data_IF_383237457928
#
_entry.id   IF_383237457928
#
_cell.length_a   1.000
_cell.length_b   1.000
_cell.length_c   1.000
_cell.angle_alpha   90.00
_cell.angle_beta   90.00
_cell.angle_gamma   90.00
#
_symmetry.space_group_name_H-M   'P 1'
#
loop_
_entity.id
_entity.type
_entity.pdbx_description
1 polymer ?
#
# COMPACT_ATOMS: atom_id res chain seq x y z
N UNK A 1 -54.47 17.76 -17.54
CA UNK A 1 -53.83 17.82 -15.80
C UNK A 1 -52.22 17.72 -16.53
N UNK A 2 -52.03 18.23 -17.50
CA UNK A 2 -50.93 17.76 -18.19
C UNK A 2 -49.66 18.88 -18.36
N UNK A 3 -49.47 19.41 -16.93
CA UNK A 3 -48.23 20.28 -16.86
C UNK A 3 -46.58 19.63 -16.87
N UNK A 4 -46.12 19.37 -18.18
CA UNK A 4 -44.59 18.49 -18.34
C UNK A 4 -43.79 19.10 -17.39
N UNK A 5 -44.03 20.20 -17.05
CA UNK A 5 -42.89 20.83 -15.72
C UNK A 5 -42.77 20.42 -14.62
N UNK A 6 -44.51 19.68 -13.90
CA UNK A 6 -44.76 19.16 -12.94
C UNK A 6 -44.36 17.54 -12.86
N UNK A 7 -44.22 17.22 -13.66
CA UNK A 7 -43.91 15.99 -14.25
C UNK A 7 -42.39 16.04 -14.51
N UNK A 8 -41.72 16.45 -14.72
CA UNK A 8 -40.10 16.69 -14.86
C UNK A 8 -39.74 16.74 -13.50
N UNK A 9 -40.10 17.98 -12.59
CA UNK A 9 -39.95 18.25 -11.02
C UNK A 9 -40.08 17.18 -10.47
N UNK A 10 -42.02 16.31 -10.36
CA UNK A 10 -41.49 14.79 -9.75
C UNK A 10 -40.67 13.92 -9.83
N UNK A 11 -40.18 13.76 -11.40
CA UNK A 11 -39.37 12.51 -11.96
C UNK A 11 -37.91 12.80 -11.25
N UNK A 12 -37.11 14.61 -11.17
CA UNK A 12 -35.86 14.99 -10.26
C UNK A 12 -36.36 14.60 -9.39
N UNK A 13 -37.20 15.15 -8.48
CA UNK A 13 -37.29 14.94 -6.81
C UNK A 13 -37.44 13.20 -6.70
N UNK A 14 -38.41 12.38 -7.42
CA UNK A 14 -38.11 11.02 -7.33
C UNK A 14 -36.47 10.68 -7.01
N UNK A 15 -35.55 10.72 -8.27
CA UNK A 15 -34.39 10.38 -8.80
C UNK A 15 -33.25 10.88 -7.53
N UNK A 16 -33.49 12.13 -6.70
CA UNK A 16 -32.76 12.65 -5.66
C UNK A 16 -33.19 11.66 -4.08
N UNK A 17 -34.18 11.50 -4.01
CA UNK A 17 -35.33 10.48 -3.43
C UNK A 17 -34.45 9.47 -3.05
N UNK A 18 -34.19 8.71 -4.24
CA UNK A 18 -33.41 7.31 -4.99
C UNK A 18 -32.00 7.19 -4.53
N UNK A 19 -31.35 8.99 -4.61
CA UNK A 19 -30.03 8.80 -4.32
C UNK A 19 -30.13 9.19 -2.93
N UNK A 20 -30.65 9.16 -2.30
CA UNK A 20 -31.01 9.50 -0.95
C UNK A 20 -30.90 8.43 -0.02
N UNK A 21 -31.90 7.27 -0.37
CA UNK A 21 -32.16 6.10 -0.21
C UNK A 21 -30.86 5.12 -0.09
N UNK A 22 -30.37 5.02 -0.86
CA UNK A 22 -29.07 3.92 -1.84
C UNK A 22 -28.51 4.92 -0.85
N UNK A 23 -28.11 6.05 -0.26
CA UNK A 23 -26.80 6.06 0.39
C UNK A 23 -27.41 5.93 2.03
N UNK A 24 -28.89 6.26 2.36
CA UNK A 24 -29.23 5.66 3.81
C UNK A 24 -29.07 4.17 3.93
N UNK A 25 -29.46 3.10 3.02
CA UNK A 25 -29.63 2.28 3.43
C UNK A 25 -28.28 1.60 2.83
N UNK A 26 -27.17 1.96 2.40
CA UNK A 26 -25.50 1.68 2.47
C UNK A 26 -25.30 1.56 3.80
N UNK A 27 -25.75 2.79 4.79
CA UNK A 27 -24.76 2.86 5.87
C UNK A 27 -25.58 2.02 6.61
N UNK A 28 -27.16 1.85 6.65
CA UNK A 28 -27.88 1.16 7.66
C UNK A 28 -27.86 -0.41 7.51
N UNK A 29 -27.22 -0.75 6.68
CA UNK A 29 -26.79 -1.87 6.61
C UNK A 29 -25.15 -2.73 7.13
N UNK A 30 -24.23 -1.43 7.16
CA UNK A 30 -23.04 -1.54 7.89
C UNK A 30 -23.38 -1.19 9.54
N UNK A 31 -24.21 -0.90 9.79
CA UNK A 31 -24.91 -0.62 10.69
C UNK A 31 -25.58 -2.18 11.54
N UNK A 32 -26.47 -2.59 10.57
CA UNK A 32 -27.16 -3.70 11.30
C UNK A 32 -26.41 -5.05 11.26
N UNK A 33 -25.30 -4.80 9.91
CA UNK A 33 -24.25 -6.12 10.23
C UNK A 33 -23.08 -5.99 11.78
N UNK A 34 -22.67 -3.94 11.90
CA UNK A 34 -21.72 -4.44 13.40
C UNK A 34 -23.07 -4.85 14.67
N UNK A 35 -24.09 -4.16 14.40
CA UNK A 35 -24.93 -4.62 16.07
C UNK A 35 -25.20 -5.60 15.89
N UNK A 36 -25.10 -6.98 14.76
CA UNK A 36 -25.35 -8.38 15.02
C UNK A 36 -23.96 -8.93 14.97
N UNK A 37 -22.66 -8.38 15.33
CA UNK A 37 -21.79 -8.92 16.00
C UNK A 37 -21.36 -8.59 17.40
N UNK A 38 -22.46 -7.99 18.25
CA UNK A 38 -22.26 -6.91 19.16
C UNK A 38 -21.44 -6.14 19.43
N UNK A 39 -21.35 -5.55 18.38
CA UNK A 39 -20.41 -3.96 18.33
C UNK A 39 -21.61 -3.05 18.06
N UNK A 40 -21.62 -2.61 19.24
CA UNK A 40 -22.33 -1.25 19.41
C UNK A 40 -21.88 0.12 18.75
N UNK A 41 -22.44 0.35 17.34
CA UNK A 41 -21.70 1.92 17.04
C UNK A 41 -22.91 2.58 16.80
N UNK A 42 -23.06 3.71 17.28
CA UNK A 42 -24.33 4.39 17.14
C UNK A 42 -24.59 5.39 15.80
N UNK A 43 -25.77 5.37 15.31
CA UNK A 43 -25.80 5.99 13.88
C UNK A 43 -25.45 7.54 13.81
N UNK A 44 -25.74 8.20 14.90
CA UNK A 44 -25.07 9.28 14.88
C UNK A 44 -23.37 9.11 14.89
N UNK A 45 -22.64 8.10 15.43
CA UNK A 45 -21.20 8.21 14.77
C UNK A 45 -21.06 7.73 13.77
N UNK A 46 -21.62 6.91 12.91
CA UNK A 46 -21.67 6.43 11.75
C UNK A 46 -21.88 7.88 10.62
N UNK A 47 -22.60 8.31 11.08
CA UNK A 47 -22.52 9.99 10.13
C UNK A 47 -21.88 11.28 10.28
N UNK A 48 -21.29 11.14 11.49
CA UNK A 48 -20.16 11.97 12.00
C UNK A 48 -18.89 11.15 11.68
N UNK A 49 -18.57 10.10 10.98
CA UNK A 49 -17.29 9.73 10.38
C UNK A 49 -17.96 10.02 8.92
N UNK A 50 -18.87 9.66 8.35
CA UNK A 50 -19.13 10.35 7.15
C UNK A 50 -18.70 11.33 6.60
N UNK A 51 -19.26 12.37 7.76
CA UNK A 51 -18.90 13.80 7.29
C UNK A 51 -17.67 14.20 7.60
N UNK A 52 -16.75 13.31 8.61
CA UNK A 52 -15.25 13.65 8.42
C UNK A 52 -14.62 12.90 7.38
N UNK A 53 -14.90 11.94 6.12
CA UNK A 53 -14.62 11.64 5.20
C UNK A 53 -13.67 10.45 5.52
N UNK A 54 -14.14 9.71 6.89
CA UNK A 54 -13.59 8.35 7.14
C UNK A 54 -14.12 7.33 6.77
N UNK A 55 -13.66 5.99 5.85
CA UNK A 55 -14.17 4.69 5.70
C UNK A 55 -15.20 4.26 6.95
N UNK A 56 -16.40 4.53 6.64
CA UNK A 56 -17.56 3.70 7.84
C UNK A 56 -17.11 2.04 7.89
N UNK A 57 -17.14 1.69 6.22
CA UNK A 57 -17.29 0.34 6.34
C UNK A 57 -15.68 -0.41 7.43
N UNK A 58 -14.89 0.17 6.50
CA UNK A 58 -13.29 -0.14 7.38
C UNK A 58 -13.06 0.14 9.19
N UNK A 59 -13.71 1.16 9.70
CA UNK A 59 -14.04 1.34 10.63
C UNK A 59 -14.88 -0.02 11.07
N UNK A 60 -15.77 -0.28 11.01
CA UNK A 60 -17.36 -1.31 11.63
C UNK A 60 -16.44 -2.56 11.41
N UNK A 61 -15.80 -2.77 10.34
CA UNK A 61 -14.76 -4.10 10.13
C UNK A 61 -14.45 -4.59 10.95
N UNK A 62 -13.36 -3.51 11.21
CA UNK A 62 -12.33 -3.06 12.11
C UNK A 62 -12.90 -3.71 13.96
N UNK A 63 -13.76 -2.91 14.57
CA UNK A 63 -14.52 -2.49 15.20
C UNK A 63 -15.22 -4.34 15.44
N UNK A 64 -15.87 -4.64 14.56
CA UNK A 64 -16.45 -5.60 15.04
C UNK A 64 -15.91 -6.78 14.83
N UNK A 65 -14.16 -7.38 14.30
CA UNK A 65 -13.29 -7.99 14.08
C UNK A 65 -12.41 -7.96 15.82
N UNK A 66 -12.11 -6.66 16.19
CA UNK A 66 -11.79 -6.38 17.28
C UNK A 66 -12.53 -6.99 19.06
N UNK A 67 -13.67 -6.42 18.45
CA UNK A 67 -14.73 -7.28 19.60
C UNK A 67 -14.84 -8.83 19.70
N UNK A 68 -15.31 -9.95 18.31
CA UNK A 68 -14.71 -10.83 18.73
C UNK A 68 -13.41 -11.64 18.88
N UNK A 69 -12.33 -10.68 19.40
CA UNK A 69 -11.47 -10.93 19.66
C UNK A 69 -11.48 -10.78 21.10
N UNK A 70 -12.04 -10.31 21.91
CA UNK A 70 -12.62 -9.43 23.21
C UNK A 70 -11.75 -8.35 23.42
N UNK A 71 -10.86 -7.48 22.40
CA UNK A 71 -10.21 -6.36 22.50
C UNK A 71 -11.40 -5.23 23.34
N UNK A 72 -10.50 -4.30 24.29
CA UNK A 72 -11.02 -3.28 24.24
C UNK A 72 -10.69 -2.01 23.57
N UNK A 73 -11.47 -1.72 22.75
CA UNK A 73 -11.26 -0.72 21.73
C UNK A 73 -12.79 -0.28 21.38
N UNK A 74 -13.00 1.22 21.32
CA UNK A 74 -13.82 1.86 20.85
C UNK A 74 -14.12 2.05 19.01
N UNK A 75 -15.73 2.29 18.67
CA UNK A 75 -15.30 3.40 16.94
C UNK A 75 -14.69 4.29 16.98
N UNK A 76 -14.36 5.24 17.99
CA UNK A 76 -14.02 6.38 17.99
C UNK A 76 -12.76 6.27 17.99
N UNK A 77 -12.01 5.64 18.68
CA UNK A 77 -10.50 4.87 18.66
C UNK A 77 -10.26 4.49 17.50
N UNK A 78 -10.89 3.75 16.96
CA UNK A 78 -10.44 3.45 15.75
C UNK A 78 -10.58 4.52 14.40
N UNK A 79 -11.91 5.26 14.79
CA UNK A 79 -11.91 6.57 13.96
C UNK A 79 -10.53 7.57 13.94
N UNK A 80 -10.42 7.79 14.92
CA UNK A 80 -8.88 8.89 15.24
C UNK A 80 -7.48 8.28 14.44
N UNK A 81 -7.49 7.19 14.66
CA UNK A 81 -6.39 6.55 13.85
C UNK A 81 -6.38 6.42 12.16
N UNK A 82 -7.60 6.67 12.19
CA UNK A 82 -7.52 6.61 10.11
C UNK A 82 -8.22 8.08 10.11
N UNK A 83 -8.50 8.92 10.96
CA UNK A 83 -7.97 10.45 10.99
C UNK A 83 -6.23 10.86 10.62
N UNK A 84 -5.60 9.67 11.08
CA UNK A 84 -3.70 10.35 11.14
C UNK A 84 -3.37 9.35 10.21
N UNK A 85 -4.77 8.79 8.89
CA UNK A 85 -4.10 8.33 7.71
C UNK A 85 -3.46 7.07 8.10
N UNK A 86 -3.63 6.06 9.89
CA UNK A 86 -3.49 5.16 9.85
C UNK A 86 -4.56 3.92 10.05
N UNK A 87 -4.28 3.07 9.37
CA UNK A 87 -5.26 2.04 8.97
C UNK A 87 -5.83 1.15 10.34
N UNK A 88 -7.11 1.81 10.54
CA UNK A 88 -7.62 0.63 11.80
C UNK A 88 -7.58 -0.47 11.91
N UNK A 89 -7.64 -1.07 10.37
CA UNK A 89 -7.66 -2.88 10.13
C UNK A 89 -6.25 -3.61 10.72
N UNK A 90 -5.29 -2.60 10.56
CA UNK A 90 -3.57 -3.07 10.85
C UNK A 90 -2.96 -2.97 12.12
N UNK A 91 -4.13 -2.33 13.27
CA UNK A 91 -3.97 -1.61 14.19
C UNK A 91 -4.38 -3.31 15.13
N UNK A 92 -6.01 -3.42 14.57
CA UNK A 92 -6.47 -4.34 15.17
C UNK A 92 -5.73 -5.69 14.91
N UNK A 93 -5.15 -6.05 13.93
CA UNK A 93 -5.16 -6.86 13.29
C UNK A 93 -3.44 -7.63 13.95
N UNK A 94 -2.69 -6.53 14.60
CA UNK A 94 -1.62 -6.44 15.24
C UNK A 94 -1.71 -6.68 17.27
N UNK A 95 -3.32 -6.37 17.17
CA UNK A 95 -3.41 -6.14 18.50
C UNK A 95 -3.95 -7.72 18.69
N UNK A 96 -5.18 -8.57 17.82
CA UNK A 96 -4.98 -10.02 17.64
C UNK A 96 -3.86 -10.82 17.80
N UNK A 97 -3.29 -10.42 17.03
CA UNK A 97 -1.83 -11.39 16.67
C UNK A 97 -0.99 -11.50 18.25
N UNK A 98 -0.71 -9.94 18.80
CA UNK A 98 0.39 -9.90 20.22
C UNK A 98 -0.84 -10.52 21.56
N UNK A 99 -2.18 -10.53 21.27
CA UNK A 99 -2.89 -11.61 22.24
C UNK A 99 -2.94 -13.06 22.03
N UNK A 100 -2.91 -13.21 20.84
CA UNK A 100 -2.25 -14.60 20.21
C UNK A 100 -1.03 -14.64 21.00
N UNK A 101 0.18 -14.53 20.74
CA UNK A 101 1.30 -14.36 21.54
C UNK A 101 1.57 -14.03 23.16
N UNK A 102 0.47 -14.39 23.97
CA UNK A 102 0.56 -14.06 25.52
C UNK A 102 0.55 -12.38 25.53
N UNK A 103 1.05 -11.27 24.74
CA UNK A 103 1.23 -10.52 25.02
C UNK A 103 0.26 -9.33 24.70
N UNK A 104 -0.63 -9.01 25.38
CA UNK A 104 -1.75 -7.90 25.14
C UNK A 104 -1.15 -6.45 25.01
N UNK A 105 -1.23 -5.99 23.67
CA UNK A 105 -0.87 -4.72 23.51
C UNK A 105 -2.10 -3.38 23.84
N UNK A 106 -1.50 -2.44 24.45
CA UNK A 106 -2.83 -1.21 24.67
C UNK A 106 -3.25 -1.24 23.16
N UNK A 107 -4.09 -0.15 22.96
CA UNK A 107 -4.56 0.32 22.07
C UNK A 107 -3.50 1.45 21.32
N UNK A 108 -2.95 2.39 22.06
CA UNK A 108 -1.97 3.11 21.97
C UNK A 108 -0.81 2.74 21.66
N UNK A 109 -0.08 1.28 22.49
CA UNK A 109 1.01 0.66 22.09
C UNK A 109 1.19 -0.03 20.11
N UNK A 110 -0.06 -0.27 19.80
CA UNK A 110 -0.19 -1.05 18.16
C UNK A 110 -0.47 0.28 17.88
N UNK A 111 -1.13 1.41 18.19
CA UNK A 111 -1.16 2.42 17.34
C UNK A 111 0.16 2.61 17.06
N UNK A 112 0.60 3.38 17.94
CA UNK A 112 1.88 3.67 18.00
C UNK A 112 3.33 2.61 17.19
N UNK A 113 2.93 1.71 16.85
CA UNK A 113 3.65 0.74 16.78
C UNK A 113 3.55 0.63 15.20
N UNK A 114 2.17 0.27 14.73
CA UNK A 114 1.25 0.51 13.12
C UNK A 114 1.92 2.08 12.66
N UNK A 115 2.24 3.50 13.30
CA UNK A 115 2.49 4.66 12.69
C UNK A 115 3.81 4.20 12.86
N UNK A 116 4.92 3.86 13.37
CA UNK A 116 5.76 3.27 12.97
C UNK A 116 6.39 2.29 11.49
N UNK A 117 5.37 1.87 11.28
CA UNK A 117 5.23 0.28 10.26
C UNK A 117 5.07 1.33 9.04
N UNK A 118 4.42 2.20 8.84
CA UNK A 118 3.92 3.42 7.71
C UNK A 118 4.62 4.16 7.66
N UNK A 119 5.67 4.38 8.34
CA UNK A 119 6.83 5.24 7.48
C UNK A 119 7.16 5.16 6.31
N UNK A 120 7.05 5.79 5.59
CA UNK A 120 7.46 5.56 3.94
C UNK A 120 9.33 4.87 3.96
N UNK A 121 10.10 5.24 4.97
CA UNK A 121 11.44 5.07 5.66
C UNK A 121 12.13 3.72 5.65
N UNK A 122 10.81 2.69 6.74
CA UNK A 122 10.50 1.20 6.99
C UNK A 122 9.98 0.86 6.17
N UNK A 123 9.09 0.99 5.00
CA UNK A 123 8.14 0.63 4.31
C UNK A 123 9.58 -0.24 3.36
N UNK A 124 9.47 -1.76 3.76
CA UNK A 124 10.07 -2.56 2.54
C UNK A 124 9.95 -2.46 1.61
N UNK A 125 10.61 -1.63 0.49
CA UNK A 125 9.91 -2.01 -1.06
C UNK A 125 9.37 -3.14 -1.27
N UNK A 126 8.04 -3.34 -1.59
CA UNK A 126 7.36 -4.19 -2.52
C UNK A 126 8.37 -5.31 -2.79
N UNK A 127 8.40 -6.27 -1.94
CA UNK A 127 9.22 -7.59 -2.56
C UNK A 127 8.99 -8.06 -4.33
N UNK A 128 9.29 -7.71 -4.81
CA UNK A 128 8.85 -7.82 -6.62
C UNK A 128 8.15 -9.03 -7.08
N UNK A 129 6.87 -8.71 -6.37
CA UNK A 129 5.74 -9.73 -6.59
C UNK A 129 5.78 -11.13 -7.42
N UNK A 130 6.35 -12.08 -6.72
CA UNK A 130 7.12 -13.67 -7.44
C UNK A 130 5.45 -14.01 -7.95
N UNK A 131 4.32 -14.07 -7.25
CA UNK A 131 3.42 -14.69 -7.70
C UNK A 131 2.43 -13.47 -8.89
N UNK A 132 2.92 -12.22 -9.47
CA UNK A 132 2.34 -11.96 -10.82
C UNK A 132 3.13 -12.33 -12.01
N UNK A 133 4.47 -13.18 -11.65
CA UNK A 133 5.32 -14.04 -12.79
C UNK A 133 4.99 -15.07 -13.48
N UNK A 134 3.44 -15.82 -13.10
CA UNK A 134 2.85 -16.75 -13.53
C UNK A 134 1.20 -16.09 -14.30
N UNK A 135 1.18 -14.91 -13.81
CA UNK A 135 0.17 -14.07 -14.83
C UNK A 135 0.01 -14.23 -16.23
N UNK A 136 -0.71 -14.57 -16.76
CA UNK A 136 -1.04 -14.80 -18.44
C UNK A 136 -1.18 -13.20 -18.85
N UNK A 137 -0.78 -12.54 -20.01
CA UNK A 137 -0.36 -11.49 -20.27
C UNK A 137 -1.89 -11.48 -21.43
N UNK A 138 -2.76 -10.63 -20.44
CA UNK A 138 -4.08 -10.45 -21.25
C UNK A 138 -3.95 -9.28 -21.81
N UNK A 139 -4.71 -9.06 -23.58
CA UNK A 139 -4.55 -8.47 -24.43
C UNK A 139 -4.94 -6.73 -24.11
N UNK A 140 -5.46 -6.59 -23.40
CA UNK A 140 -6.13 -5.31 -22.77
C UNK A 140 -5.12 -4.18 -21.96
N UNK A 141 -4.04 -5.32 -21.22
CA UNK A 141 -3.33 -4.50 -20.22
C UNK A 141 -2.29 -3.47 -20.58
N UNK A 142 -1.85 -3.67 -21.52
CA UNK A 142 -0.31 -3.06 -22.55
C UNK A 142 -0.69 -1.45 -22.77
N UNK A 143 -2.03 -0.98 -23.03
CA UNK A 143 -2.74 0.35 -23.18
C UNK A 143 -2.54 0.71 -21.88
N UNK A 144 -2.73 0.70 -20.75
CA UNK A 144 -3.41 1.20 -19.82
C UNK A 144 -1.58 1.26 -19.19
N UNK A 145 -0.64 0.31 -18.85
CA UNK A 145 0.77 0.38 -18.56
C UNK A 145 1.26 1.48 -19.88
N UNK A 146 1.29 1.38 -20.93
CA UNK A 146 1.64 2.60 -21.57
C UNK A 146 0.99 3.90 -21.63
N UNK A 147 0.35 4.52 -20.77
CA UNK A 147 -0.41 5.38 -20.52
C UNK A 147 -0.03 5.66 -19.70
N UNK A 148 0.39 4.41 -18.17
CA UNK A 148 0.90 5.12 -16.79
C UNK A 148 2.29 5.58 -16.43
N UNK A 149 3.40 4.50 -18.13
CA UNK A 149 4.74 5.02 -18.07
C UNK A 149 4.62 6.06 -18.66
N UNK A 150 3.87 6.71 -20.02
CA UNK A 150 4.08 8.01 -20.75
C UNK A 150 3.37 8.95 -19.42
N UNK A 151 2.38 8.99 -18.40
CA UNK A 151 2.26 10.11 -17.53
C UNK A 151 3.51 10.21 -16.52
N UNK A 152 4.69 9.04 -16.50
CA UNK A 152 5.16 9.22 -15.43
C UNK A 152 6.97 9.83 -16.00
N UNK A 153 6.65 9.95 -17.38
CA UNK A 153 7.80 10.58 -18.01
C UNK A 153 8.61 9.50 -18.77
N UNK A 154 8.39 7.76 -18.68
CA UNK A 154 9.19 6.95 -19.34
C UNK A 154 8.63 6.79 -20.79
N UNK A 155 9.13 7.07 -21.79
CA UNK A 155 8.74 6.96 -22.99
C UNK A 155 9.07 5.22 -23.44
N UNK A 156 7.89 4.74 -23.80
CA UNK A 156 8.22 3.26 -24.06
C UNK A 156 7.54 3.40 -25.50
N UNK A 157 7.90 2.88 -26.47
CA UNK A 157 7.56 2.69 -28.14
C UNK A 157 6.36 1.47 -27.88
N UNK A 158 5.36 1.96 -28.73
CA UNK A 158 4.63 0.45 -28.60
C UNK A 158 5.06 -0.59 -29.46
N UNK A 159 5.89 -0.58 -30.09
CA UNK A 159 7.30 -1.73 -30.90
C UNK A 159 7.65 -2.62 -29.48
N UNK A 160 7.89 -1.74 -28.53
CA UNK A 160 8.84 -2.85 -27.16
C UNK A 160 7.97 -3.47 -26.51
N UNK A 161 6.55 -3.42 -26.52
CA UNK A 161 5.46 -4.28 -26.19
C UNK A 161 5.35 -5.31 -26.64
N UNK A 162 5.54 -5.76 -27.86
CA UNK A 162 5.33 -6.37 -28.80
C UNK A 162 6.50 -6.82 -28.90
N UNK A 163 7.45 -6.72 -28.58
CA UNK A 163 8.95 -7.47 -28.89
C UNK A 163 9.19 -7.95 -27.17
N UNK A 164 8.18 -7.25 -25.98
CA UNK A 164 8.47 -8.14 -24.58
C UNK A 164 7.12 -9.21 -24.61
N UNK A 165 6.55 -8.90 -25.31
CA UNK A 165 5.91 -10.15 -25.63
C UNK A 165 5.79 -11.51 -26.72
N UNK A 166 6.76 -11.44 -27.34
CA UNK A 166 7.24 -12.03 -28.53
C UNK A 166 8.55 -12.91 -27.34
N UNK A 167 9.27 -12.20 -26.13
CA UNK A 167 10.38 -12.90 -25.53
C UNK A 167 10.14 -13.07 -24.11
N UNK A 168 8.62 -13.51 -24.06
CA UNK A 168 7.64 -13.72 -22.92
C UNK A 168 8.41 -13.37 -21.65
N UNK A 169 8.81 -11.90 -21.53
CA UNK A 169 8.91 -10.85 -20.45
C UNK A 169 7.57 -10.35 -19.77
N UNK A 170 7.82 -10.64 -18.87
CA UNK A 170 7.07 -9.80 -17.85
C UNK A 170 6.42 -8.45 -18.31
N UNK A 171 5.72 -8.05 -19.05
CA UNK A 171 5.49 -6.23 -19.37
C UNK A 171 5.00 -5.42 -18.18
N UNK A 172 4.32 -5.79 -17.55
CA UNK A 172 4.09 -5.25 -16.06
C UNK A 172 5.03 -4.91 -15.45
N UNK A 173 5.96 -6.22 -14.94
CA UNK A 173 6.94 -6.45 -13.68
C UNK A 173 7.79 -5.40 -15.14
N UNK A 174 8.24 -5.44 -16.08
CA UNK A 174 9.38 -4.57 -16.02
C UNK A 174 8.79 -2.94 -16.43
N UNK A 175 7.53 -2.73 -16.92
CA UNK A 175 7.21 -1.65 -17.51
C UNK A 175 7.23 -0.74 -15.98
N UNK A 176 6.52 -1.35 -14.59
CA UNK A 176 6.29 -0.31 -13.55
C UNK A 176 7.53 -0.27 -12.79
N UNK A 177 8.86 -1.08 -12.88
CA UNK A 177 9.99 -1.06 -12.85
C UNK A 177 10.82 -0.13 -13.46
N UNK A 178 10.93 0.30 -14.63
CA UNK A 178 11.45 1.48 -15.15
C UNK A 178 10.68 2.67 -14.78
N UNK A 179 9.11 2.73 -14.59
CA UNK A 179 8.57 3.93 -13.72
C UNK A 179 9.45 4.37 -12.47
N UNK A 180 9.41 2.93 -11.73
CA UNK A 180 9.87 3.48 -10.23
C UNK A 180 11.52 3.88 -10.60
N UNK A 181 12.02 2.90 -11.27
CA UNK A 181 13.57 3.30 -11.19
C UNK A 181 14.00 4.86 -12.02
N UNK A 182 12.93 5.26 -13.00
CA UNK A 182 12.70 6.68 -13.50
C UNK A 182 12.59 7.67 -12.52
N UNK A 183 11.71 7.78 -11.45
CA UNK A 183 11.21 8.28 -10.28
C UNK A 183 12.15 8.52 -9.35
N UNK A 184 12.59 7.44 -9.17
CA UNK A 184 13.82 7.21 -8.48
C UNK A 184 16.10 7.88 -8.92
N UNK A 185 15.60 8.64 -10.32
CA UNK A 185 16.52 8.83 -10.78
C UNK A 185 17.80 8.04 -11.21
N UNK A 186 17.25 6.48 -11.29
CA UNK A 186 18.18 5.60 -11.74
C UNK A 186 18.40 5.15 -12.98
N UNK A 187 18.25 6.05 -14.05
CA UNK A 187 18.48 6.06 -15.20
C UNK A 187 18.73 5.01 -15.82
N UNK A 188 17.61 3.89 -15.68
CA UNK A 188 18.15 2.35 -15.94
C UNK A 188 17.36 2.56 -17.37
N UNK A 189 18.01 1.41 -18.79
CA UNK A 189 17.83 1.18 -19.80
C UNK A 189 15.97 0.20 -19.26
N UNK A 190 15.14 0.48 -20.05
CA UNK A 190 14.38 -0.58 -20.09
C UNK A 190 14.55 -1.75 -20.87
N UNK A 191 15.23 -1.66 -21.84
CA UNK A 191 16.28 -3.09 -22.44
C UNK A 191 16.73 -4.33 -20.99
N UNK A 192 17.64 -3.00 -20.28
CA UNK A 192 18.46 -4.06 -19.06
C UNK A 192 17.19 -5.01 -18.02
N UNK A 193 16.26 -4.00 -17.74
CA UNK A 193 14.76 -4.88 -17.49
C UNK A 193 14.68 -5.65 -17.98
N UNK A 194 14.15 -5.50 -19.40
CA UNK A 194 13.48 -6.82 -20.20
C UNK A 194 14.59 -7.61 -19.91
N UNK A 195 15.86 -7.87 -20.77
CA UNK A 195 16.90 -8.67 -20.19
C UNK A 195 16.70 -9.42 -19.06
N UNK A 196 17.23 -8.86 -17.91
CA UNK A 196 16.98 -9.17 -16.68
C UNK A 196 16.10 -10.25 -16.66
N UNK A 197 14.60 -9.85 -16.50
CA UNK A 197 13.58 -10.65 -16.72
C UNK A 197 13.42 -11.72 -17.63
N UNK A 198 14.18 -11.59 -18.64
CA UNK A 198 14.15 -13.02 -19.93
C UNK A 198 15.45 -14.06 -19.17
N UNK A 199 15.97 -13.44 -18.60
CA UNK A 199 17.51 -14.64 -18.10
C UNK A 199 16.51 -15.46 -16.94
N UNK A 200 15.50 -14.94 -16.56
CA UNK A 200 14.74 -15.19 -14.70
C UNK A 200 14.59 -14.40 -13.73
N UNK A 201 15.69 -13.62 -13.79
CA UNK A 201 15.83 -12.47 -12.79
C UNK A 201 14.68 -11.32 -12.32
N UNK A 202 14.56 -10.91 -10.56
CA UNK A 202 13.68 -9.90 -10.87
C UNK A 202 14.08 -8.29 -11.19
N UNK A 203 13.44 -7.65 -11.65
CA UNK A 203 13.49 -6.46 -12.42
C UNK A 203 12.76 -5.30 -10.82
N UNK A 204 12.05 -5.90 -10.75
CA UNK A 204 11.43 -5.61 -9.40
C UNK A 204 12.15 -5.28 -8.17
N UNK A 205 12.43 -6.31 -7.79
CA UNK A 205 13.49 -6.71 -6.82
C UNK A 205 14.81 -5.87 -6.72
N UNK A 206 15.50 -5.92 -7.69
CA UNK A 206 16.60 -5.23 -8.40
C UNK A 206 16.77 -3.76 -8.02
N UNK A 207 15.41 -3.66 -8.76
CA UNK A 207 15.24 -1.58 -8.78
C UNK A 207 14.94 -1.22 -7.32
N UNK A 208 14.15 -2.60 -6.57
CA UNK A 208 13.62 -1.95 -5.28
C UNK A 208 15.17 -1.82 -4.37
N UNK A 209 15.99 -2.85 -4.28
CA UNK A 209 17.50 -2.86 -3.78
C UNK A 209 18.19 -1.18 -4.05
N UNK A 210 18.41 -0.84 -5.06
CA UNK A 210 18.94 0.19 -5.99
C UNK A 210 18.42 1.34 -5.04
N UNK A 211 16.99 1.29 -5.33
CA UNK A 211 16.03 2.74 -4.51
C UNK A 211 17.00 3.19 -3.06
N UNK A 212 16.58 1.94 -2.55
CA UNK A 212 17.00 1.65 -0.76
C UNK A 212 19.02 1.82 -1.00
N UNK A 213 19.42 1.12 -1.53
CA UNK A 213 20.48 1.63 -1.32
C UNK A 213 21.22 2.96 -1.95
N UNK A 214 20.67 4.14 -2.60
CA UNK A 214 21.27 5.04 -3.00
C UNK A 214 20.61 6.23 -2.07
N UNK A 215 19.08 5.85 -1.67
CA UNK A 215 18.68 7.01 -0.25
C UNK A 215 19.76 6.56 0.99
N UNK A 216 20.38 5.18 1.40
CA UNK A 216 21.06 5.27 2.37
C UNK A 216 22.63 5.61 1.56
N UNK A 217 22.85 6.14 0.65
CA UNK A 217 24.29 6.40 -0.11
C UNK A 217 25.27 5.37 -0.42
N UNK A 218 24.52 4.21 -0.52
CA UNK A 218 25.36 3.09 -0.75
C UNK A 218 25.63 2.85 -1.91
N UNK A 219 26.73 2.96 -2.93
CA UNK A 219 26.79 2.65 -4.13
C UNK A 219 27.28 0.75 -4.35
N UNK A 220 25.88 0.55 -4.97
CA UNK A 220 25.09 -0.06 -5.59
C UNK A 220 25.07 -0.02 -6.90
N UNK A 221 25.23 -0.61 -7.86
CA UNK A 221 25.44 -0.76 -9.72
C UNK A 221 24.14 -1.82 -9.51
N UNK A 222 23.48 -1.30 -11.27
CA UNK A 222 22.89 -2.15 -11.76
C UNK A 222 23.14 -3.47 -11.84
N UNK A 223 24.75 -3.86 -12.28
CA UNK A 223 25.09 -4.94 -12.66
C UNK A 223 25.56 -6.16 -11.46
N UNK A 224 25.93 -5.28 -10.51
CA UNK A 224 26.06 -5.58 -9.40
C UNK A 224 24.89 -6.38 -8.51
N UNK A 225 24.17 -5.40 -8.72
CA UNK A 225 22.42 -5.59 -7.76
C UNK A 225 21.61 -7.14 -8.03
N UNK A 226 21.79 -7.23 -10.03
CA UNK A 226 21.56 -7.97 -10.90
C UNK A 226 22.31 -9.22 -11.05
N UNK A 227 23.27 -9.16 -10.28
CA UNK A 227 24.35 -11.02 -10.27
C UNK A 227 23.69 -10.97 -9.24
N UNK A 228 23.37 -10.37 -7.98
CA UNK A 228 23.44 -10.90 -6.82
C UNK A 228 21.80 -11.57 -7.17
N UNK A 229 20.68 -11.03 -7.75
CA UNK A 229 19.44 -11.55 -7.76
C UNK A 229 19.73 -12.78 -8.39
N UNK A 230 20.25 -13.08 -9.30
CA UNK A 230 20.63 -14.68 -10.07
C UNK A 230 21.26 -15.19 -9.34
N UNK A 231 21.90 -15.25 -8.43
CA UNK A 231 22.05 -16.67 -7.62
C UNK A 231 21.27 -16.54 -6.08
N UNK A 232 20.23 -16.00 -6.11
CA UNK A 232 18.95 -16.82 -5.67
C UNK A 232 18.89 -16.45 -4.00
N UNK A 233 20.28 -14.87 -3.90
CA UNK A 233 20.01 -14.36 -2.36
C UNK A 233 19.49 -13.09 -2.57
N UNK A 234 18.72 -12.82 -1.31
CA UNK A 234 18.03 -11.80 -0.87
C UNK A 234 19.09 -10.53 -0.97
N UNK A 235 18.67 -9.92 -2.05
CA UNK A 235 19.63 -8.37 -2.30
C UNK A 235 19.16 -7.35 -1.45
N UNK A 236 17.35 -7.85 -1.30
CA UNK A 236 16.93 -6.66 -0.41
C UNK A 236 17.22 -6.36 0.74
N UNK A 237 17.43 -7.51 1.11
CA UNK A 237 17.93 -8.25 2.84
C UNK A 237 18.70 -7.68 3.07
N UNK A 238 20.35 -8.27 2.02
CA UNK A 238 21.61 -7.69 2.06
C UNK A 238 21.96 -6.49 2.13
N UNK A 239 21.22 -5.20 1.25
CA UNK A 239 21.06 -4.25 1.34
C UNK A 239 20.78 -3.36 2.74
N UNK A 240 19.45 -3.86 3.28
CA UNK A 240 19.10 -3.68 4.61
C UNK A 240 20.03 -3.83 5.72
N UNK A 241 20.29 -5.21 5.75
CA UNK A 241 21.82 -5.31 6.51
C UNK A 241 22.35 -4.69 6.77
N UNK A 242 23.30 -4.16 5.84
CA UNK A 242 24.19 -2.89 5.44
C UNK A 242 23.70 -1.79 5.79
N UNK A 243 22.91 -1.13 5.78
CA UNK A 243 22.12 -0.19 5.73
C UNK A 243 22.37 -0.21 7.35
N UNK A 244 21.23 -0.70 7.78
CA UNK A 244 21.38 -0.84 9.11
C UNK A 244 22.62 -1.34 10.36
N UNK A 245 23.68 -1.60 9.66
CA UNK A 245 25.01 -1.60 10.27
C UNK A 245 25.73 -0.03 10.24
N UNK A 246 25.73 0.40 8.83
CA UNK A 246 25.99 2.18 9.37
C UNK A 246 25.53 2.63 9.90
N UNK A 247 24.30 2.68 10.41
CA UNK A 247 23.35 3.62 11.70
C UNK A 247 23.58 2.98 12.34
N UNK A 248 24.32 1.76 13.27
CA UNK A 248 24.54 1.22 14.36
C UNK A 248 26.32 2.26 14.43
N UNK A 249 27.22 1.74 13.74
CA UNK A 249 28.30 2.34 13.28
C UNK A 249 28.60 3.80 13.82
N UNK A 250 27.38 4.66 13.30
CA UNK A 250 26.92 6.22 13.74
C UNK A 250 26.45 6.32 15.29
N UNK A 251 25.60 5.72 15.87
CA UNK A 251 25.15 6.07 16.92
C UNK A 251 26.27 5.06 18.12
N UNK A 252 26.70 4.21 17.73
CA UNK A 252 27.89 3.69 18.70
C UNK A 252 29.21 4.72 19.08
N UNK A 253 29.55 5.56 17.41
CA UNK A 253 30.73 6.73 17.60
C UNK A 253 29.80 8.14 18.69
N UNK A 254 29.65 8.17 19.62
CA UNK A 254 29.48 9.44 20.74
C UNK A 254 31.00 9.64 21.12
N UNK A 255 31.96 10.29 20.85
CA UNK A 255 32.88 10.57 21.68
C UNK A 255 32.45 10.96 23.06
N UNK A 256 32.77 10.55 24.14
CA UNK A 256 32.65 10.36 25.50
C UNK A 256 33.10 11.96 25.85
N UNK A 257 32.77 13.11 25.26
CA UNK A 257 33.24 14.23 25.21
C UNK A 257 32.08 15.15 25.84
N UNK A 258 31.17 15.42 26.71
CA UNK A 258 30.67 16.81 27.32
C UNK A 258 29.83 15.88 29.06
N UNK A 259 30.66 15.31 29.55
CA UNK A 259 30.69 15.31 31.20
C UNK A 259 31.69 16.38 31.53
N UNK A 260 32.35 17.51 31.29
CA UNK A 260 33.10 18.77 32.40
C UNK A 260 32.60 19.94 32.00
N UNK A 261 31.52 20.58 32.53
CA UNK A 261 31.49 21.96 32.84
C UNK A 261 30.37 22.69 33.27
#
# INVERSE_FOLDING_TARGET
>A
MDNPTLIVAAVIFAMVLGVLWIHAGSTFLVWMRARRNDAPIKMSELIGMRLRKVDIRTVAESYAQARAAGLDVTARNLEDIELLRCSSGLVVSAMIEAKRAGRPLSFEDAASDALSVQRPEFAAPPAGDTADRRRPQVPGESLNLWIQAGLSGVRISPMAFVRMRRNRVNTRTVVLSAVRAHKAGLGLPIEALEEHDRVGGDAAKVVSALITAKRAEIDLDWRRAAAYDLTGRDIVEAVLERVNRMGQSEAGFRPAEETTA
#
